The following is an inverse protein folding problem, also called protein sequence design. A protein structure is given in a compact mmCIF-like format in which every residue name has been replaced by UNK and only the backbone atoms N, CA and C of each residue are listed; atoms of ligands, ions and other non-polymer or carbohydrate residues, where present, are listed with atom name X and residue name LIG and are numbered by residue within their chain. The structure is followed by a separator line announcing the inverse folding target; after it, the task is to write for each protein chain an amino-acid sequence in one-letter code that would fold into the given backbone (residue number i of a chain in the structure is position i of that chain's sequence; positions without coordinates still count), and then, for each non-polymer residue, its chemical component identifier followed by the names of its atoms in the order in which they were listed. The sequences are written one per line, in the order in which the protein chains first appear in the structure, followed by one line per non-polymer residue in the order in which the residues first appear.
data_IF_281484842371
#
_entry.id   IF_281484842371
#
_cell.length_a   1.000
_cell.length_b   1.000
_cell.length_c   1.000
_cell.angle_alpha   90.00
_cell.angle_beta   90.00
_cell.angle_gamma   90.00
#
_symmetry.space_group_name_H-M   'P 1'
#
loop_
_entity.id
_entity.type
_entity.pdbx_description
1 polymer ?
#
# COMPACT_ATOMS: atom_id res chain seq x y z
N UNK A 1 -9.02 27.87 -6.76
CA UNK A 1 -8.10 26.70 -6.91
C UNK A 1 -8.86 25.15 -6.31
N UNK A 2 -9.47 25.02 -5.20
CA UNK A 2 -9.70 23.89 -4.93
C UNK A 2 -10.51 22.88 -5.55
N UNK A 3 -11.75 23.96 -6.38
CA UNK A 3 -13.31 23.48 -7.35
C UNK A 3 -12.05 22.91 -8.64
N UNK A 4 -10.94 23.04 -8.98
CA UNK A 4 -10.56 22.42 -10.22
C UNK A 4 -9.93 20.98 -10.41
N UNK A 5 -9.62 21.39 -8.33
CA UNK A 5 -8.67 20.08 -8.13
C UNK A 5 -9.95 18.47 -7.93
N UNK A 6 -11.21 18.99 -7.43
CA UNK A 6 -11.92 18.25 -7.19
C UNK A 6 -12.72 17.63 -8.35
N UNK A 7 -12.58 18.36 -9.54
CA UNK A 7 -13.00 17.82 -10.96
C UNK A 7 -12.36 17.29 -11.63
N UNK A 8 -10.62 17.28 -11.26
CA UNK A 8 -9.56 16.50 -11.81
C UNK A 8 -9.53 15.09 -11.34
N UNK A 9 -9.54 15.00 -9.89
CA UNK A 9 -9.81 14.20 -9.06
C UNK A 9 -11.47 13.36 -9.16
N UNK A 10 -11.65 13.84 -9.89
CA UNK A 10 -13.22 12.92 -10.22
C UNK A 10 -13.42 12.02 -11.25
N UNK A 11 -12.69 12.93 -12.50
CA UNK A 11 -12.35 12.46 -13.94
C UNK A 11 -11.13 11.15 -13.41
N UNK A 12 -9.88 11.76 -12.67
CA UNK A 12 -9.26 10.39 -12.70
C UNK A 12 -9.93 9.22 -12.14
N UNK A 13 -10.67 9.12 -10.79
CA UNK A 13 -11.29 8.04 -10.67
C UNK A 13 -12.24 7.65 -11.55
N UNK A 14 -12.79 8.33 -12.72
CA UNK A 14 -13.49 8.28 -13.48
C UNK A 14 -13.09 7.16 -14.62
N UNK A 15 -11.72 6.83 -14.86
CA UNK A 15 -10.85 5.94 -15.22
C UNK A 15 -10.64 4.59 -14.35
N UNK A 16 -10.63 4.27 -13.18
CA UNK A 16 -11.49 3.36 -12.36
C UNK A 16 -12.40 2.50 -12.90
N UNK A 17 -13.36 3.45 -13.22
CA UNK A 17 -14.75 2.69 -13.29
C UNK A 17 -14.84 0.65 -14.08
N UNK A 18 -13.93 0.81 -14.94
CA UNK A 18 -13.55 -0.48 -15.55
C UNK A 18 -13.05 -1.64 -14.53
N UNK A 19 -12.59 -0.90 -13.65
CA UNK A 19 -11.73 -2.04 -12.78
C UNK A 19 -12.09 -1.98 -11.03
N UNK A 20 -13.00 -1.55 -10.82
CA UNK A 20 -14.31 -0.79 -9.85
C UNK A 20 -13.52 -2.68 -8.49
N UNK A 21 -14.12 -3.79 -9.23
CA UNK A 21 -14.14 -5.04 -8.58
C UNK A 21 -12.87 -5.42 -8.70
N UNK A 22 -12.20 -4.97 -8.90
CA UNK A 22 -10.75 -5.61 -8.82
C UNK A 22 -10.14 -4.49 -7.71
N UNK A 23 -10.52 -3.17 -7.84
CA UNK A 23 -10.20 -2.03 -6.84
C UNK A 23 -10.77 -2.52 -5.45
N UNK A 24 -11.24 -3.18 -5.30
CA UNK A 24 -12.47 -3.39 -3.77
C UNK A 24 -12.06 -4.87 -3.46
N UNK A 25 -11.74 -5.38 -4.24
CA UNK A 25 -11.12 -7.08 -3.97
C UNK A 25 -9.46 -6.91 -3.46
N UNK A 26 -8.58 -6.08 -3.99
CA UNK A 26 -7.41 -6.12 -3.30
C UNK A 26 -7.05 -6.26 -2.14
N UNK A 27 -7.67 -4.90 -1.86
CA UNK A 27 -7.51 -4.24 -0.31
C UNK A 27 -8.28 -5.03 0.79
N UNK A 28 -9.41 -5.64 0.22
CA UNK A 28 -10.25 -6.76 1.42
C UNK A 28 -9.44 -8.05 1.17
N UNK A 29 -8.69 -8.56 0.26
CA UNK A 29 -7.61 -10.14 0.34
C UNK A 29 -7.14 -9.52 1.18
N UNK A 30 -5.95 -8.42 1.01
CA UNK A 30 -5.25 -7.84 2.44
C UNK A 30 -5.82 -7.33 3.46
N UNK A 31 -6.72 -7.50 3.68
CA UNK A 31 -7.83 -7.13 5.30
C UNK A 31 -7.76 -8.53 5.76
N UNK A 32 -8.13 -9.61 4.76
CA UNK A 32 -7.80 -10.83 5.46
C UNK A 32 -6.42 -11.52 5.50
N UNK A 33 -5.89 -11.05 4.75
CA UNK A 33 -4.58 -11.30 5.28
C UNK A 33 -4.23 -10.94 6.40
N UNK A 34 -4.38 -9.42 6.81
CA UNK A 34 -3.96 -9.12 8.28
C UNK A 34 -4.48 -9.86 9.32
N UNK A 35 -5.98 -10.66 8.83
CA UNK A 35 -5.94 -10.91 9.80
C UNK A 35 -5.49 -12.22 10.70
N UNK A 36 -5.54 -12.85 9.58
CA UNK A 36 -4.60 -14.39 9.68
C UNK A 36 -3.15 -14.00 10.32
N UNK A 37 -2.62 -12.79 10.13
CA UNK A 37 -0.90 -12.50 10.79
C UNK A 37 -1.48 -11.72 12.09
N UNK A 38 -2.97 -11.52 12.68
CA UNK A 38 -3.02 -11.09 13.77
C UNK A 38 -2.67 -12.35 14.63
N UNK A 39 -3.23 -13.53 14.33
CA UNK A 39 -3.95 -14.74 15.15
C UNK A 39 -2.33 -15.55 15.14
N UNK A 40 -0.87 -15.42 14.53
CA UNK A 40 -0.18 -15.97 14.41
C UNK A 40 0.54 -15.79 16.04
N UNK A 41 0.86 -14.40 16.61
CA UNK A 41 1.07 -14.22 17.85
C UNK A 41 -0.04 -15.12 19.41
N UNK A 42 -1.18 -14.89 19.03
CA UNK A 42 -2.22 -15.86 19.72
C UNK A 42 -1.82 -17.61 20.21
N UNK A 43 -1.43 -18.40 18.77
CA UNK A 43 -0.96 -19.60 18.25
C UNK A 43 0.25 -20.04 19.08
N UNK A 44 1.43 -18.90 19.09
CA UNK A 44 2.31 -18.67 19.57
C UNK A 44 2.40 -19.14 20.82
N UNK A 45 1.73 -18.25 21.70
CA UNK A 45 1.48 -17.90 23.47
C UNK A 45 0.84 -19.19 23.77
N UNK A 46 -0.25 -19.77 22.79
CA UNK A 46 -0.49 -20.64 23.50
C UNK A 46 0.52 -22.10 23.31
N UNK A 47 1.55 -21.78 22.43
CA UNK A 47 2.51 -23.21 22.28
C UNK A 47 3.56 -22.79 23.80
N UNK A 48 3.72 -21.29 23.70
CA UNK A 48 4.63 -21.44 25.03
C UNK A 48 4.16 -21.76 26.41
N UNK A 49 2.98 -21.16 26.34
CA UNK A 49 2.24 -21.09 27.60
C UNK A 49 1.72 -22.55 27.73
N UNK A 50 1.41 -22.99 27.16
CA UNK A 50 0.49 -24.51 27.15
C UNK A 50 1.49 -25.60 27.04
N UNK A 51 2.10 -25.82 25.52
CA UNK A 51 2.60 -26.66 24.91
C UNK A 51 4.24 -26.97 25.41
N UNK A 52 4.68 -25.90 25.83
CA UNK A 52 6.12 -26.27 26.49
C UNK A 52 5.88 -26.04 28.24
N UNK A 53 5.41 -25.72 28.74
CA UNK A 53 4.84 -25.52 30.09
C UNK A 53 4.69 -27.49 30.63
N UNK A 54 3.38 -27.52 29.92
CA UNK A 54 3.25 -29.06 29.93
C UNK A 54 4.04 -30.15 28.78
N UNK A 55 4.94 -29.55 28.63
CA UNK A 55 5.78 -30.95 28.13
C UNK A 55 5.02 -31.43 26.75
N UNK A 56 3.94 -31.52 26.32
CA UNK A 56 3.09 -31.93 25.51
C UNK A 56 3.43 -31.87 24.04
N UNK A 57 4.11 -32.48 23.56
CA UNK A 57 4.82 -32.48 22.41
C UNK A 57 3.78 -32.77 21.17
N UNK A 58 2.70 -33.83 21.71
CA UNK A 58 1.67 -33.64 20.76
C UNK A 58 0.87 -32.31 20.12
N UNK A 59 0.57 -31.43 21.68
CA UNK A 59 -0.31 -30.50 21.72
C UNK A 59 0.69 -29.21 20.67
N UNK A 60 2.14 -28.88 21.13
CA UNK A 60 3.38 -28.49 20.40
C UNK A 60 2.89 -28.67 18.64
N UNK A 61 2.55 -30.04 18.06
CA UNK A 61 2.95 -30.57 16.82
C UNK A 61 1.51 -29.90 16.19
N UNK A 62 0.34 -29.93 17.13
CA UNK A 62 -0.81 -29.68 16.28
C UNK A 62 -1.11 -27.99 16.13
N UNK A 63 -0.69 -27.36 16.78
CA UNK A 63 -0.76 -25.95 16.66
C UNK A 63 0.39 -25.39 15.85
N UNK A 64 1.72 -26.52 15.50
CA UNK A 64 2.22 -25.91 15.03
C UNK A 64 1.84 -26.45 13.25
N UNK A 65 0.88 -27.15 12.77
CA UNK A 65 0.18 -27.85 12.06
C UNK A 65 -0.61 -26.48 11.63
N UNK A 66 -1.49 -25.89 13.06
CA UNK A 66 -2.54 -24.52 12.44
C UNK A 66 -1.73 -23.27 11.70
N UNK A 67 -0.65 -22.88 12.44
CA UNK A 67 0.37 -22.21 12.04
C UNK A 67 0.89 -22.31 10.63
N UNK A 68 1.00 -23.43 9.81
CA UNK A 68 1.26 -23.56 8.55
C UNK A 68 0.24 -23.56 7.78
N UNK A 69 -1.02 -24.02 8.65
CA UNK A 69 -2.02 -23.54 7.62
C UNK A 69 -2.87 -22.35 7.35
N UNK A 70 -2.43 -21.48 8.79
CA UNK A 70 -3.14 -20.02 8.47
C UNK A 70 -1.37 -19.55 7.64
N UNK A 71 -0.23 -19.59 7.67
CA UNK A 71 0.36 -19.35 6.81
C UNK A 71 0.15 -19.26 5.42
N UNK A 72 -0.18 -20.85 5.11
CA UNK A 72 -0.42 -21.16 3.90
C UNK A 72 -2.15 -20.60 3.07
N UNK A 73 -2.90 -20.23 3.43
CA UNK A 73 -4.06 -19.14 3.55
C UNK A 73 -3.70 -17.90 3.45
N UNK A 74 -2.77 -17.36 4.64
CA UNK A 74 -2.72 -16.23 3.96
C UNK A 74 -1.51 -16.00 3.16
N UNK A 75 -0.57 -16.72 2.03
CA UNK A 75 -0.11 -16.65 1.33
C UNK A 75 -1.53 -16.34 -0.20
N UNK A 76 -1.96 -17.41 -0.47
CA UNK A 76 -2.82 -17.29 -0.74
C UNK A 76 -3.93 -16.36 -0.96
N UNK A 77 -4.27 -15.93 -0.06
CA UNK A 77 -4.36 -14.14 0.12
C UNK A 77 -3.87 -13.24 -0.59
N UNK A 78 -2.60 -13.24 0.22
CA UNK A 78 -1.95 -11.92 -0.74
C UNK A 78 -1.32 -12.23 -1.92
N UNK A 79 -0.89 -13.44 -2.19
CA UNK A 79 -0.96 -13.77 -3.56
C UNK A 79 -2.19 -13.41 -4.90
N UNK A 80 -3.40 -13.20 -4.15
CA UNK A 80 -4.97 -12.91 -4.71
C UNK A 80 -4.81 -11.29 -4.51
N UNK A 81 -4.69 -10.58 -3.59
CA UNK A 81 -4.39 -9.37 -3.22
C UNK A 81 -3.60 -8.87 -4.40
N UNK A 82 -2.51 -9.24 -4.37
CA UNK A 82 -1.19 -8.47 -5.52
C UNK A 82 -1.64 -8.86 -6.96
N UNK A 83 -2.34 -9.85 -7.06
CA UNK A 83 -2.92 -9.90 -8.41
C UNK A 83 -3.85 -9.16 -9.22
N UNK A 84 -5.22 -8.94 -8.27
CA UNK A 84 -6.10 -7.88 -8.02
C UNK A 84 -5.71 -6.26 -8.21
N UNK A 85 -4.64 -6.17 -7.60
CA UNK A 85 -3.93 -4.85 -7.22
C UNK A 85 -3.29 -4.23 -8.75
N UNK A 86 -2.41 -5.15 -8.84
CA UNK A 86 -1.62 -5.26 -10.02
C UNK A 86 -2.65 -5.33 -11.15
N UNK A 87 -3.55 -5.86 -11.56
CA UNK A 87 -4.84 -5.75 -12.53
C UNK A 87 -5.50 -4.29 -12.80
N UNK A 88 -5.68 -3.87 -11.59
CA UNK A 88 -6.76 -2.72 -11.28
C UNK A 88 -4.95 -1.51 -11.64
N UNK A 89 -4.06 -1.41 -10.87
CA UNK A 89 -3.22 -0.33 -11.60
C UNK A 89 -2.67 -0.51 -13.21
N UNK A 90 -2.48 -1.64 -13.89
CA UNK A 90 -2.21 -1.49 -15.04
C UNK A 90 -3.36 -1.21 -15.84
N UNK A 91 -4.93 -1.75 -15.63
CA UNK A 91 -6.07 -1.20 -16.38
C UNK A 91 -6.04 0.08 -16.48
N UNK A 92 -5.72 0.72 -14.86
CA UNK A 92 -5.96 2.39 -14.97
C UNK A 92 -4.97 2.98 -15.35
N UNK A 93 -3.45 2.49 -15.89
CA UNK A 93 -2.38 3.44 -16.38
C UNK A 93 -2.80 3.31 -18.03
N UNK A 94 -3.44 2.23 -18.17
CA UNK A 94 -3.54 1.90 -20.03
C UNK A 94 -4.73 2.48 -20.34
N UNK A 95 -5.95 2.78 -19.45
CA UNK A 95 -7.14 4.28 -19.96
C UNK A 95 -6.50 5.25 -19.63
N UNK A 96 -5.32 5.64 -18.54
CA UNK A 96 -4.64 7.41 -18.66
C UNK A 96 -4.14 7.13 -20.14
N UNK A 97 -3.14 6.29 -20.10
CA UNK A 97 -2.53 6.51 -21.49
C UNK A 97 -3.29 6.64 -22.76
N UNK A 98 -4.04 6.05 -23.06
CA UNK A 98 -5.06 5.91 -24.37
C UNK A 98 -5.57 7.68 -24.20
N UNK A 99 -6.21 8.05 -23.18
CA UNK A 99 -6.86 9.36 -22.50
C UNK A 99 -5.75 10.28 -23.32
N UNK A 100 -4.29 10.48 -22.54
CA UNK A 100 -3.34 11.16 -22.69
C UNK A 100 -2.76 11.45 -24.49
N UNK A 101 -2.86 10.33 -25.04
CA UNK A 101 -2.84 10.17 -26.35
C UNK A 101 -3.81 10.65 -27.26
N UNK A 102 -4.88 10.45 -26.60
CA UNK A 102 -6.01 10.92 -27.44
C UNK A 102 -5.98 12.47 -27.71
N UNK A 103 -5.74 12.91 -26.43
CA UNK A 103 -5.31 14.51 -25.95
C UNK A 103 -4.34 15.24 -26.81
N UNK A 104 -3.26 14.60 -26.97
CA UNK A 104 -2.06 14.51 -27.38
C UNK A 104 -2.62 14.68 -29.03
N UNK A 105 -2.94 13.83 -29.37
CA UNK A 105 -3.74 13.87 -31.30
C UNK A 105 -4.66 15.42 -31.44
N UNK A 106 -4.96 15.49 -30.38
CA UNK A 106 -5.91 16.88 -30.19
C UNK A 106 -5.77 18.10 -30.27
N UNK A 107 -4.40 18.01 -30.12
CA UNK A 107 -3.39 19.46 -29.93
C UNK A 107 -2.88 19.96 -31.50
N UNK A 108 -2.94 21.36 -31.34
CA UNK A 108 -2.40 21.97 -32.80
C UNK A 108 -0.97 21.81 -32.57
N UNK A 109 -0.39 22.19 -33.88
CA UNK A 109 1.47 22.15 -33.83
C UNK A 109 1.95 22.70 -33.01
N UNK A 110 1.53 24.17 -32.81
CA UNK A 110 1.87 25.04 -32.31
C UNK A 110 1.99 24.75 -30.78
N UNK A 111 0.88 24.20 -30.26
CA UNK A 111 0.84 23.56 -29.13
C UNK A 111 1.60 22.84 -28.77
N UNK A 112 2.11 21.56 -29.82
CA UNK A 112 2.82 21.29 -29.64
C UNK A 112 4.39 20.81 -29.46
N UNK A 113 5.08 22.34 -30.16
CA UNK A 113 5.98 22.85 -29.94
C UNK A 113 6.54 23.39 -28.77
N UNK A 114 5.26 24.04 -28.24
CA UNK A 114 5.43 24.78 -27.01
C UNK A 114 5.41 24.14 -25.96
N UNK A 115 5.22 23.00 -25.74
CA UNK A 115 5.45 21.69 -25.00
C UNK A 115 6.15 20.87 -25.28
N UNK A 116 6.87 21.09 -26.09
CA UNK A 116 8.45 20.15 -26.44
C UNK A 116 7.67 18.32 -26.85
N UNK A 117 7.98 18.11 -27.67
CA UNK A 117 7.73 16.31 -27.86
C UNK A 117 8.36 15.46 -26.72
N UNK A 118 9.80 15.90 -26.37
CA UNK A 118 10.16 15.51 -25.11
C UNK A 118 9.58 15.04 -23.54
N UNK A 119 8.97 16.18 -23.13
CA UNK A 119 8.00 16.96 -22.56
C UNK A 119 6.73 15.24 -22.50
N UNK A 120 5.82 15.64 -23.59
CA UNK A 120 5.21 14.69 -23.87
C UNK A 120 5.53 12.82 -23.57
N UNK A 121 6.74 12.87 -24.31
CA UNK A 121 7.32 11.72 -24.22
C UNK A 121 7.30 10.95 -22.53
N UNK A 122 7.67 11.94 -22.20
CA UNK A 122 8.28 11.84 -20.81
C UNK A 122 6.86 11.51 -19.69
N UNK A 123 5.81 12.58 -19.96
CA UNK A 123 4.81 11.97 -19.57
C UNK A 123 3.56 10.45 -19.80
N UNK A 124 3.75 10.22 -20.74
CA UNK A 124 3.44 9.04 -21.13
C UNK A 124 3.83 8.13 -20.71
N UNK A 125 5.32 8.16 -20.45
CA UNK A 125 5.75 7.00 -19.85
C UNK A 125 6.13 6.98 -18.40
N UNK A 126 6.95 7.69 -18.01
CA UNK A 126 7.60 7.80 -17.16
C UNK A 126 6.77 8.42 -15.89
N UNK A 127 5.73 9.51 -16.48
CA UNK A 127 4.55 9.83 -15.30
C UNK A 127 3.80 8.95 -14.88
N UNK A 128 2.63 8.44 -16.14
CA UNK A 128 2.07 7.42 -16.40
C UNK A 128 2.54 5.88 -15.53
N UNK A 129 3.54 5.66 -15.46
CA UNK A 129 4.36 4.26 -14.77
C UNK A 129 4.23 4.89 -13.30
N UNK A 130 4.50 6.20 -12.59
CA UNK A 130 4.88 6.55 -11.47
C UNK A 130 3.09 6.28 -10.97
N UNK A 131 2.25 7.12 -12.08
CA UNK A 131 1.09 6.46 -11.35
C UNK A 131 0.58 5.34 -10.81
N UNK A 132 1.09 4.49 -11.95
CA UNK A 132 0.37 3.05 -11.83
C UNK A 132 1.42 2.69 -10.71
N UNK A 133 2.41 2.73 -10.65
CA UNK A 133 3.23 2.39 -9.23
C UNK A 133 2.64 2.61 -7.75
N UNK A 134 2.39 4.26 -7.72
CA UNK A 134 1.68 4.50 -6.49
C UNK A 134 -0.01 4.21 -6.69
N UNK A 135 -0.07 3.85 -7.44
CA UNK A 135 -1.99 3.36 -7.37
C UNK A 135 -1.92 1.62 -6.86
N UNK A 136 -0.57 0.58 -7.37
CA UNK A 136 -0.60 -0.67 -6.77
C UNK A 136 -0.23 -0.20 -5.27
N UNK A 137 0.52 0.57 -4.96
CA UNK A 137 0.93 0.61 -3.54
C UNK A 137 -0.01 1.23 -2.91
N UNK A 138 -0.96 1.88 -3.36
CA UNK A 138 -2.01 2.53 -2.21
C UNK A 138 -3.24 1.44 -2.02
N UNK A 139 -3.44 0.76 -3.04
CA UNK A 139 -4.43 -0.31 -2.96
C UNK A 139 -3.92 -1.27 -2.31
N UNK A 140 -2.23 -1.83 -2.02
CA UNK A 140 -1.80 -2.85 -1.18
C UNK A 140 -1.57 -2.51 0.64
N UNK A 141 -1.11 -1.22 0.45
CA UNK A 141 -0.73 -0.93 1.93
C UNK A 141 -2.13 -0.13 2.69
N UNK A 142 -2.28 1.18 2.18
CA UNK A 142 -3.36 1.88 2.69
C UNK A 142 -4.17 2.06 3.68
N UNK A 143 -4.83 0.88 3.71
CA UNK A 143 -5.90 0.33 4.24
C UNK A 143 -5.57 -1.43 5.35
N UNK A 144 -4.31 -1.65 4.83
CA UNK A 144 -3.36 -2.83 5.31
C UNK A 144 -3.01 -2.05 7.13
N UNK A 145 -2.17 -1.07 6.86
CA UNK A 145 -1.78 -0.15 7.65
C UNK A 145 -2.38 0.02 8.94
N UNK A 146 -3.46 0.80 8.87
CA UNK A 146 -4.19 1.15 10.04
C UNK A 146 -5.02 0.33 10.15
N UNK A 147 -5.21 -0.93 9.74
CA UNK A 147 -6.14 -2.11 10.36
C UNK A 147 -4.88 -2.91 11.11
N UNK A 148 -3.95 -3.06 10.81
CA UNK A 148 -2.85 -4.44 11.48
C UNK A 148 -2.58 -3.47 12.80
N UNK A 149 -2.10 -2.14 12.78
CA UNK A 149 -1.98 -1.26 13.79
C UNK A 149 -3.03 -1.48 15.02
N UNK A 150 -4.72 -1.02 14.67
CA UNK A 150 -5.65 -1.38 15.40
C UNK A 150 -6.00 -2.44 15.12
N UNK A 151 -5.32 -3.44 14.84
CA UNK A 151 -5.69 -5.05 15.17
C UNK A 151 -4.85 -5.41 16.60
N UNK A 152 -3.63 -5.00 16.30
CA UNK A 152 -2.28 -5.33 17.02
C UNK A 152 -2.20 -4.83 18.35
N UNK A 153 -2.93 -3.58 18.52
CA UNK A 153 -3.30 -3.01 19.64
C UNK A 153 -4.35 -3.50 20.64
N UNK A 154 -5.46 -4.14 20.05
CA UNK A 154 -6.52 -5.16 20.24
C UNK A 154 -6.08 -6.16 20.69
N UNK A 155 -5.58 -7.03 19.93
CA UNK A 155 -4.89 -8.29 20.69
C UNK A 155 -3.90 -7.79 21.94
N UNK A 156 -3.17 -7.06 21.95
CA UNK A 156 -2.24 -6.81 22.91
C UNK A 156 -2.88 -6.95 23.89
N UNK A 157 -4.01 -5.86 23.85
CA UNK A 157 -5.14 -5.38 25.05
C UNK A 157 -5.91 -6.84 25.55
N UNK A 158 -5.84 -7.81 24.98
CA UNK A 158 -6.61 -9.43 24.97
C UNK A 158 -5.70 -10.45 26.01
N UNK A 159 -4.23 -10.24 26.10
CA UNK A 159 -2.96 -11.17 26.16
C UNK A 159 -2.55 -10.58 27.76
N UNK A 160 -2.19 -9.09 27.53
CA UNK A 160 -1.68 -8.49 28.44
C UNK A 160 -1.84 -6.57 29.09
N UNK A 161 -2.72 -6.10 29.26
CA UNK A 161 -3.02 -5.06 29.67
C UNK A 161 -2.11 -4.33 30.18
N UNK A 162 -1.16 -4.66 30.69
CA UNK A 162 0.00 -3.71 31.36
C UNK A 162 0.93 -3.43 29.77
N UNK A 163 1.52 -4.67 29.55
CA UNK A 163 2.25 -5.20 28.16
C UNK A 163 1.43 -3.75 26.82
N UNK A 164 0.13 -4.06 26.96
CA UNK A 164 -0.96 -3.12 25.70
C UNK A 164 -0.46 -1.62 26.06
N UNK A 165 -0.07 -1.11 27.45
CA UNK A 165 -0.33 -0.07 27.88
C UNK A 165 0.88 0.60 27.36
N UNK A 166 2.33 0.05 26.99
CA UNK A 166 3.94 0.30 26.50
C UNK A 166 3.74 0.50 25.21
N UNK A 167 2.54 -0.15 24.37
CA UNK A 167 2.44 -0.16 23.29
C UNK A 167 1.74 1.09 22.55
N UNK A 168 0.64 1.64 23.44
CA UNK A 168 0.07 2.74 23.50
C UNK A 168 0.46 3.86 23.55
N UNK A 169 2.15 3.62 24.39
CA UNK A 169 2.95 4.99 24.46
C UNK A 169 3.91 5.31 23.33
N UNK A 170 4.28 4.04 22.83
CA UNK A 170 6.06 3.39 22.55
C UNK A 170 4.99 4.49 20.36
N UNK A 171 3.57 4.10 20.28
CA UNK A 171 3.68 4.22 18.77
C UNK A 171 3.08 5.41 18.83
N UNK A 172 2.42 6.63 19.34
CA UNK A 172 2.78 7.79 18.91
C UNK A 172 4.32 8.53 19.66
N UNK A 173 4.71 7.53 19.81
CA UNK A 173 6.41 8.43 20.58
C UNK A 173 7.21 8.13 18.59
N UNK A 174 6.74 7.07 18.60
CA UNK A 174 7.27 6.49 17.00
C UNK A 174 6.85 7.11 15.93
N UNK A 175 5.49 7.53 16.04
CA UNK A 175 5.15 8.78 14.83
C UNK A 175 5.90 9.69 14.94
N UNK A 176 6.09 10.37 16.15
CA UNK A 176 6.56 11.68 16.22
C UNK A 176 7.96 11.66 15.23
N UNK A 177 8.80 10.83 15.90
CA UNK A 177 10.17 10.55 15.20
C UNK A 177 10.04 10.38 13.95
N UNK A 178 9.14 9.36 13.43
CA UNK A 178 9.11 9.20 12.17
C UNK A 178 8.73 10.69 11.19
N UNK A 179 7.70 11.14 11.64
CA UNK A 179 7.18 12.52 10.87
C UNK A 179 8.26 13.55 10.97
N UNK A 180 9.10 13.77 12.12
CA UNK A 180 10.08 14.46 12.52
C UNK A 180 11.43 14.08 11.49
N UNK A 181 11.59 13.00 11.02
CA UNK A 181 12.91 12.67 9.78
C UNK A 181 12.13 13.15 8.55
N UNK A 182 10.93 12.34 8.55
CA UNK A 182 10.50 12.63 7.39
C UNK A 182 10.87 14.12 7.08
N UNK A 183 10.07 15.00 7.81
CA UNK A 183 10.04 16.57 7.92
C UNK A 183 11.76 16.94 7.70
N UNK A 184 12.46 16.47 8.22
CA UNK A 184 13.91 16.67 7.86
C UNK A 184 14.73 16.92 6.57
N UNK A 185 14.31 15.48 6.42
CA UNK A 185 14.78 14.69 4.64
C UNK A 185 13.87 15.34 3.67
N UNK A 186 12.67 15.80 3.83
CA UNK A 186 12.13 16.58 2.71
C UNK A 186 12.66 17.83 2.18
N UNK A 187 13.60 18.54 2.77
CA UNK A 187 14.17 19.52 1.66
C UNK A 187 15.27 18.99 1.06
N UNK A 188 16.30 18.11 1.57
CA UNK A 188 17.18 17.61 1.13
C UNK A 188 16.83 16.34 -0.21
N UNK A 189 15.86 16.12 -0.20
CA UNK A 189 15.23 15.40 -1.72
C UNK A 189 15.12 16.53 -3.01
N UNK A 190 14.48 17.75 -2.45
CA UNK A 190 14.36 18.49 -3.37
C UNK A 190 15.50 19.04 -4.03
N UNK A 191 16.24 18.99 -3.23
CA UNK A 191 18.26 19.56 -3.40
C UNK A 191 18.69 18.30 -4.73
N UNK A 192 18.69 17.25 -4.11
CA UNK A 192 19.32 16.00 -4.93
C UNK A 192 18.19 16.36 -6.25
N UNK A 193 16.99 16.47 -6.14
CA UNK A 193 16.28 16.61 -7.44
C UNK A 193 16.01 17.80 -8.31
N UNK A 194 16.91 19.36 -7.95
CA UNK A 194 17.25 20.09 -8.61
C UNK A 194 19.01 19.89 -9.65
N UNK A 195 19.53 19.30 -8.77
CA UNK A 195 21.01 18.50 -8.74
C UNK A 195 20.53 18.10 -10.35
N UNK A 196 19.84 16.63 -10.03
CA UNK A 196 19.66 15.63 -11.33
C UNK A 196 19.14 16.42 -12.14
N UNK A 197 18.11 17.58 -12.41
CA UNK A 197 17.67 18.23 -13.09
C UNK A 197 19.11 19.37 -14.28
N UNK A 198 19.66 19.42 -13.14
CA UNK A 198 21.24 20.90 -13.86
C UNK A 198 22.14 19.96 -14.56
N UNK A 199 22.27 18.34 -13.84
CA UNK A 199 23.38 17.89 -14.77
C UNK A 199 22.55 16.85 -16.37
N UNK A 200 21.48 17.02 -16.73
CA UNK A 200 21.02 16.33 -18.31
C UNK A 200 20.40 18.06 -18.85
N UNK A 201 20.73 18.61 -18.26
CA UNK A 201 20.48 20.12 -19.12
C UNK A 201 21.90 20.65 -19.95
#
# INVERSE_FOLDING_TARGET
MYERRSIALNKMLGYLNGYKRESVLAPLFKMLEATFDLFVPLVMADIVNVGIAARDFHYILVRCGLLLLLAAIGLACSLTAQYFSAKAAVGYSTALRHALFAHIQSLSFSEMDTLGTSTLITRMTSDVNQVQSGLNLFLRLFLRSPFVVIGAMVMAFTVNVKAALIFVMTIPLLSVVVFGIMAATRPMYKTVQNVWTVCWA
#
